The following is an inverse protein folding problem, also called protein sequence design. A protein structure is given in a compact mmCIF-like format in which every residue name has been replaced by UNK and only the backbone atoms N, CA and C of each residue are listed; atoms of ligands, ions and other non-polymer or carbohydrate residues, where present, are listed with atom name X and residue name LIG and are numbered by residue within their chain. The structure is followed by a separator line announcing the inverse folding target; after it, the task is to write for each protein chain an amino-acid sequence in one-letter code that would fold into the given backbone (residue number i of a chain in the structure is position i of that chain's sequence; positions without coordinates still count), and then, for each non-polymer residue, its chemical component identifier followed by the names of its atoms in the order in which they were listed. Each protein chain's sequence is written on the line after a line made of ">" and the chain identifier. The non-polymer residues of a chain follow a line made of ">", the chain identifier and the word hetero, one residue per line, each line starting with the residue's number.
data_IF_892823049061
#
_entry.id   IF_892823049061
#
_cell.length_a   1.000
_cell.length_b   1.000
_cell.length_c   1.000
_cell.angle_alpha   90.00
_cell.angle_beta   90.00
_cell.angle_gamma   90.00
#
_symmetry.space_group_name_H-M   'P 1'
#
loop_
_entity.id
_entity.type
_entity.pdbx_description
1 polymer ?
#
# COMPACT_ATOMS: atom_id res chain seq x y z
N UNK A 1 40.03 43.65 -8.61
CA UNK A 1 39.24 42.09 -7.97
C UNK A 1 38.42 42.31 -9.65
N UNK A 2 38.29 41.11 -10.50
CA UNK A 2 38.52 41.33 -11.70
C UNK A 2 36.87 41.24 -11.88
N UNK A 3 36.24 42.39 -12.66
CA UNK A 3 34.92 42.15 -13.00
C UNK A 3 34.98 41.39 -13.82
N UNK A 4 35.19 40.57 -14.45
CA UNK A 4 35.13 39.06 -15.59
C UNK A 4 35.03 38.29 -14.80
N UNK A 5 35.69 37.81 -13.59
CA UNK A 5 35.74 36.63 -12.83
C UNK A 5 34.10 36.74 -11.93
N UNK A 6 33.39 37.94 -11.77
CA UNK A 6 32.24 37.88 -11.13
C UNK A 6 31.17 37.73 -12.36
N UNK A 7 31.40 37.78 -13.47
CA UNK A 7 30.65 37.83 -14.67
C UNK A 7 30.55 35.94 -14.70
N UNK A 8 31.55 35.72 -14.78
CA UNK A 8 31.38 34.09 -14.75
C UNK A 8 31.04 33.65 -13.87
N UNK A 9 31.40 33.90 -12.73
CA UNK A 9 30.73 33.20 -11.81
C UNK A 9 28.81 33.57 -11.58
N UNK A 10 28.76 34.76 -11.89
CA UNK A 10 27.06 35.02 -11.94
C UNK A 10 26.57 33.84 -13.39
N UNK A 11 27.24 33.99 -14.85
CA UNK A 11 26.67 33.04 -15.52
C UNK A 11 25.92 31.50 -15.31
N UNK A 12 27.60 30.88 -14.33
CA UNK A 12 27.30 29.58 -14.02
C UNK A 12 26.14 29.54 -13.38
N UNK A 13 25.90 30.14 -12.07
CA UNK A 13 25.18 30.28 -10.68
C UNK A 13 23.86 30.10 -11.53
N UNK A 14 23.55 31.22 -12.63
CA UNK A 14 22.30 31.26 -13.35
C UNK A 14 21.91 29.77 -14.53
N UNK A 15 22.71 29.71 -14.97
CA UNK A 15 23.04 28.24 -15.71
C UNK A 15 22.52 26.64 -14.30
N UNK A 16 23.02 26.68 -13.31
CA UNK A 16 22.53 25.88 -12.49
C UNK A 16 21.43 26.13 -11.82
N UNK A 17 20.97 27.59 -11.63
CA UNK A 17 19.54 27.27 -11.28
C UNK A 17 18.74 27.13 -12.10
N UNK A 18 18.55 27.34 -13.68
CA UNK A 18 17.85 27.18 -14.13
C UNK A 18 17.76 25.73 -14.74
N UNK A 19 18.92 24.90 -14.65
CA UNK A 19 18.98 23.32 -14.80
C UNK A 19 18.47 22.77 -13.68
N UNK A 20 18.50 23.32 -12.19
CA UNK A 20 18.02 22.71 -11.13
C UNK A 20 16.55 22.67 -11.26
N UNK A 21 15.62 23.65 -11.59
CA UNK A 21 14.90 24.63 -12.15
C UNK A 21 13.53 23.29 -13.17
N UNK A 22 14.42 23.27 -14.52
CA UNK A 22 14.27 22.00 -15.68
C UNK A 22 13.73 20.92 -14.75
N UNK A 23 14.92 20.33 -13.79
CA UNK A 23 14.69 18.98 -13.47
C UNK A 23 13.73 18.74 -12.16
N UNK A 24 13.05 19.99 -11.31
CA UNK A 24 12.20 20.31 -10.19
C UNK A 24 10.94 19.96 -11.55
N UNK A 25 10.84 20.65 -12.79
CA UNK A 25 9.34 20.72 -13.53
C UNK A 25 9.35 19.30 -13.66
N UNK A 26 10.87 18.71 -14.45
CA UNK A 26 10.30 17.40 -14.90
C UNK A 26 9.78 16.23 -14.14
N UNK A 27 10.75 16.46 -12.69
CA UNK A 27 9.83 15.26 -11.67
C UNK A 27 8.80 15.90 -10.69
N UNK A 28 7.93 16.96 -11.10
CA UNK A 28 7.16 17.49 -10.78
C UNK A 28 5.70 17.04 -11.46
N UNK A 29 5.65 17.52 -12.71
CA UNK A 29 4.95 16.65 -14.28
C UNK A 29 4.57 15.33 -13.80
N UNK A 30 5.73 14.38 -13.06
CA UNK A 30 4.92 13.23 -13.18
C UNK A 30 4.72 12.68 -11.46
N UNK A 31 4.42 13.53 -10.81
CA UNK A 31 3.77 12.94 -9.36
C UNK A 31 2.55 13.20 -9.33
N UNK A 32 1.48 13.68 -10.32
CA UNK A 32 0.01 14.46 -10.00
C UNK A 32 -0.90 12.92 -11.18
N UNK A 33 -0.43 11.72 -11.34
CA UNK A 33 -1.45 10.84 -11.41
C UNK A 33 -2.65 10.67 -11.11
N UNK A 34 -3.65 11.27 -10.66
CA UNK A 34 -4.87 10.87 -9.45
C UNK A 34 -4.72 9.38 -9.70
N UNK A 35 -4.99 8.34 -8.61
CA UNK A 35 -5.31 7.05 -9.12
C UNK A 35 -6.60 6.52 -9.81
N UNK A 36 -6.26 6.74 -11.34
CA UNK A 36 -7.11 7.05 -12.36
C UNK A 36 -7.93 5.35 -12.72
N UNK A 37 -9.04 4.73 -12.09
CA UNK A 37 -9.82 3.26 -12.61
C UNK A 37 -9.48 3.63 -14.45
N UNK A 38 -9.81 2.40 -14.75
CA UNK A 38 -9.92 2.24 -16.49
C UNK A 38 -10.86 3.61 -16.97
N UNK A 39 -12.13 3.07 -16.07
CA UNK A 39 -12.98 3.89 -17.25
C UNK A 39 -12.77 5.63 -16.38
N UNK A 40 -11.83 6.42 -16.06
CA UNK A 40 -11.05 7.48 -16.23
C UNK A 40 -10.11 7.78 -17.15
N UNK A 41 -9.97 7.10 -17.63
CA UNK A 41 -8.67 6.98 -18.91
C UNK A 41 -9.73 6.90 -20.65
N UNK A 42 -9.90 7.97 -20.38
CA UNK A 42 -11.42 8.47 -21.93
C UNK A 42 -10.48 9.35 -22.76
N UNK A 43 -10.22 8.25 -24.18
CA UNK A 43 -9.50 8.30 -25.11
C UNK A 43 -9.84 9.71 -25.81
N UNK A 44 -10.77 10.40 -25.65
CA UNK A 44 -11.06 11.89 -25.94
C UNK A 44 -10.56 12.69 -24.95
N UNK A 45 -10.09 12.91 -23.93
CA UNK A 45 -9.27 13.92 -23.00
C UNK A 45 -7.67 13.72 -22.81
N UNK A 46 -7.18 13.40 -24.18
CA UNK A 46 -5.29 13.02 -24.49
C UNK A 46 -5.08 13.34 -25.81
N UNK A 47 -4.39 14.46 -26.11
CA UNK A 47 -3.76 14.89 -26.84
C UNK A 47 -3.44 13.85 -28.23
N UNK A 48 -2.57 12.44 -27.42
CA UNK A 48 -1.66 11.79 -28.14
C UNK A 48 -2.47 10.09 -27.66
N UNK A 49 -2.17 9.74 -28.80
CA UNK A 49 -2.38 8.14 -28.43
C UNK A 49 -1.47 7.33 -27.61
N UNK A 50 -0.25 8.11 -27.48
CA UNK A 50 0.87 8.03 -26.12
C UNK A 50 0.52 7.76 -25.52
N UNK A 51 -0.07 9.12 -24.72
CA UNK A 51 -0.44 9.71 -23.07
C UNK A 51 -1.73 8.81 -22.68
N UNK A 52 -2.77 8.80 -24.00
CA UNK A 52 -3.54 7.94 -23.46
C UNK A 52 -3.11 6.28 -23.20
N UNK A 53 -2.34 5.33 -23.59
CA UNK A 53 -1.68 4.29 -23.77
C UNK A 53 -1.33 3.80 -22.56
N UNK A 54 -0.27 5.20 -21.76
CA UNK A 54 0.28 5.46 -20.32
C UNK A 54 -0.80 5.55 -19.18
N UNK A 55 -1.81 6.31 -19.30
CA UNK A 55 -3.32 6.35 -18.87
C UNK A 55 -3.42 5.13 -18.28
N UNK A 56 -3.70 3.93 -19.72
CA UNK A 56 -4.28 2.57 -19.52
C UNK A 56 -3.48 1.90 -18.87
N UNK A 57 -2.09 1.94 -18.64
CA UNK A 57 -1.17 0.67 -18.60
C UNK A 57 -1.11 1.94 -16.67
N UNK A 58 -1.28 3.00 -16.61
CA UNK A 58 -1.27 2.87 -15.00
C UNK A 58 -2.38 2.70 -14.40
N UNK A 59 -3.36 2.97 -15.12
CA UNK A 59 -5.23 2.01 -14.46
C UNK A 59 -4.57 0.60 -14.16
N UNK A 60 -4.80 -0.07 -15.22
CA UNK A 60 -4.32 -1.64 -15.21
C UNK A 60 -3.46 -1.77 -14.03
N UNK A 61 -2.25 -1.29 -13.96
CA UNK A 61 -1.20 -1.70 -12.87
C UNK A 61 -1.78 -1.46 -11.42
N UNK A 62 -2.37 -0.36 -11.23
CA UNK A 62 -3.41 0.21 -10.12
C UNK A 62 -4.82 -1.12 -9.52
N UNK A 63 -5.50 -1.50 -10.91
CA UNK A 63 -6.48 -2.49 -10.29
C UNK A 63 -5.51 -4.09 -10.29
N UNK A 64 -4.43 -4.80 -10.89
CA UNK A 64 -3.73 -5.53 -10.20
C UNK A 64 -3.21 -5.62 -8.88
N UNK A 65 -2.59 -4.63 -8.61
CA UNK A 65 -2.57 -3.92 -6.97
C UNK A 65 -3.81 -4.23 -6.20
N UNK A 66 -4.75 -4.03 -6.45
CA UNK A 66 -5.83 -4.22 -5.71
C UNK A 66 -6.54 -5.33 -5.58
N UNK A 67 -6.22 -6.00 -6.64
CA UNK A 67 -6.46 -7.45 -6.71
C UNK A 67 -5.51 -8.23 -5.72
N UNK A 68 -4.62 -8.05 -5.76
CA UNK A 68 -2.88 -8.28 -4.76
C UNK A 68 -3.21 -8.58 -3.61
N UNK A 69 -3.86 -6.85 -3.45
CA UNK A 69 -3.75 -6.56 -1.80
C UNK A 69 -5.46 -7.71 -0.98
N UNK A 70 -6.68 -7.70 -2.04
CA UNK A 70 -7.30 -8.53 -1.98
C UNK A 70 -7.05 -9.85 -1.38
N UNK A 71 -6.41 -10.64 -2.51
CA UNK A 71 -5.86 -11.81 -1.84
C UNK A 71 -4.56 -11.78 -1.12
N UNK A 72 -4.08 -11.13 -0.74
CA UNK A 72 -3.50 -11.27 0.07
C UNK A 72 -4.38 -10.91 1.39
N UNK A 73 -5.40 -10.83 1.78
CA UNK A 73 -6.07 -10.47 2.46
C UNK A 73 -6.81 -11.35 2.75
N UNK A 74 -7.41 -11.99 1.70
CA UNK A 74 -8.09 -13.46 2.04
C UNK A 74 -7.16 -14.60 2.21
N UNK A 75 -6.19 -14.18 1.88
CA UNK A 75 -5.13 -15.35 2.54
C UNK A 75 -4.55 -14.99 4.12
N UNK A 76 -4.31 -14.23 4.57
CA UNK A 76 -4.46 -13.90 5.87
C UNK A 76 -5.95 -14.06 6.66
N UNK A 77 -6.80 -13.44 6.05
CA UNK A 77 -8.64 -13.94 7.26
C UNK A 77 -8.22 -15.70 7.30
N UNK A 78 -7.72 -16.14 6.24
CA UNK A 78 -7.95 -17.66 6.32
C UNK A 78 -6.96 -18.20 7.62
N UNK A 79 -5.81 -17.80 6.83
CA UNK A 79 -4.93 -18.15 8.20
C UNK A 79 -5.23 -17.96 9.43
N UNK A 80 -5.90 -16.62 9.94
CA UNK A 80 -5.87 -16.39 11.22
C UNK A 80 -7.32 -17.48 11.70
N UNK A 81 -8.54 -17.69 10.65
CA UNK A 81 -9.54 -18.45 11.04
C UNK A 81 -8.95 -19.73 11.25
N UNK A 82 -7.70 -20.45 10.27
CA UNK A 82 -7.60 -21.67 10.62
C UNK A 82 -6.63 -22.12 11.55
N UNK A 83 -6.16 -21.28 12.11
CA UNK A 83 -4.96 -21.20 13.06
C UNK A 83 -6.18 -21.41 14.48
N UNK A 84 -6.98 -20.45 14.38
CA UNK A 84 -7.76 -20.54 15.62
C UNK A 84 -8.90 -21.58 16.04
N UNK A 85 -9.08 -22.16 14.41
CA UNK A 85 -9.81 -23.34 14.57
C UNK A 85 -8.74 -25.06 15.05
N UNK A 86 -7.34 -24.66 15.00
CA UNK A 86 -7.22 -25.49 15.01
C UNK A 86 -6.45 -26.07 16.96
N UNK A 87 -7.02 -27.41 16.93
CA UNK A 87 -6.61 -27.65 18.34
C UNK A 87 -5.44 -27.63 18.67
N UNK A 88 -5.08 -27.07 20.17
CA UNK A 88 -3.62 -26.66 20.85
C UNK A 88 -2.58 -25.89 19.81
N UNK A 89 -3.41 -24.69 19.00
CA UNK A 89 -2.75 -23.92 18.92
C UNK A 89 -2.88 -22.78 18.75
N UNK A 90 -2.27 -21.54 19.05
CA UNK A 90 -2.93 -20.25 19.79
C UNK A 90 -1.80 -19.04 18.49
N UNK A 91 -2.88 -18.35 18.50
CA UNK A 91 -2.17 -17.04 17.82
C UNK A 91 -1.62 -15.69 18.62
N UNK A 92 -0.06 -15.76 17.81
CA UNK A 92 0.92 -15.03 18.24
C UNK A 92 0.57 -13.57 17.33
N UNK A 93 0.86 -12.15 17.51
CA UNK A 93 1.10 -10.88 16.89
C UNK A 93 2.50 -10.79 17.00
N UNK A 94 3.47 -10.91 16.53
CA UNK A 94 5.00 -10.37 16.53
C UNK A 94 5.37 -9.47 16.15
N UNK A 95 4.54 -8.37 15.61
CA UNK A 95 5.01 -7.05 15.22
C UNK A 95 4.49 -5.97 16.18
N UNK A 96 4.36 -5.48 16.87
CA UNK A 96 3.64 -4.48 17.57
C UNK A 96 4.48 -3.32 16.98
N UNK A 97 3.73 -2.22 16.57
CA UNK A 97 3.85 -0.70 16.60
C UNK A 97 2.60 0.02 16.45
N UNK A 98 2.05 -0.15 17.75
CA UNK A 98 0.89 0.44 17.95
C UNK A 98 -0.02 -0.28 19.05
N UNK A 99 -1.48 -0.31 18.36
CA UNK A 99 -2.51 -1.10 18.73
C UNK A 99 -2.56 -2.42 17.78
N UNK A 100 -3.04 -3.73 18.61
CA UNK A 100 -3.49 -4.47 17.79
C UNK A 100 -4.44 -4.71 17.26
N UNK A 101 -3.63 -5.26 15.38
CA UNK A 101 -4.27 -5.38 14.59
C UNK A 101 -5.39 -6.71 14.32
N UNK A 102 -5.82 -7.03 15.60
CA UNK A 102 -6.67 -8.58 15.97
C UNK A 102 -8.37 -7.93 16.40
N UNK A 103 -8.97 -8.46 16.37
CA UNK A 103 -10.56 -7.64 16.76
C UNK A 103 -10.71 -7.80 18.36
N UNK A 104 -10.90 -6.85 18.96
CA UNK A 104 -11.46 -6.82 20.31
C UNK A 104 -12.42 -8.93 20.65
N UNK A 105 -12.01 -9.35 21.73
CA UNK A 105 -13.45 -10.35 21.77
C UNK A 105 -14.78 -10.08 21.84
N UNK A 106 -15.07 -8.81 21.93
CA UNK A 106 -16.67 -8.34 21.27
C UNK A 106 -16.98 -8.59 19.79
N UNK A 107 -16.16 -8.19 19.05
CA UNK A 107 -16.01 -8.24 17.57
C UNK A 107 -15.65 -9.29 17.05
N UNK A 108 -14.96 -10.25 17.87
CA UNK A 108 -14.76 -11.32 17.04
C UNK A 108 -16.01 -12.66 17.88
N UNK A 109 -16.67 -11.96 18.81
CA UNK A 109 -18.01 -12.51 19.08
C UNK A 109 -19.35 -12.48 18.29
N UNK A 110 -19.27 -10.92 17.63
CA UNK A 110 -20.58 -10.55 16.60
C UNK A 110 -19.90 -11.01 15.48
N UNK A 111 -18.60 -10.94 14.75
CA UNK A 111 -18.07 -11.97 13.71
C UNK A 111 -18.78 -13.56 13.83
N UNK A 112 -18.41 -14.03 14.78
CA UNK A 112 -18.90 -15.42 14.76
C UNK A 112 -20.55 -15.52 14.82
N UNK A 113 -21.42 -14.79 15.06
CA UNK A 113 -22.99 -15.00 15.14
C UNK A 113 -23.16 -14.23 13.70
N UNK A 114 -22.44 -12.95 12.87
CA UNK A 114 -22.72 -13.16 11.50
C UNK A 114 -22.15 -14.09 10.48
N UNK A 115 -21.36 -13.88 10.66
CA UNK A 115 -20.73 -14.72 10.04
C UNK A 115 -20.01 -16.27 10.01
N UNK A 116 -19.93 -16.64 11.10
CA UNK A 116 -19.82 -17.96 11.43
C UNK A 116 -18.26 -18.18 11.79
N UNK A 117 -17.72 -17.35 11.72
CA UNK A 117 -15.96 -16.96 11.97
C UNK A 117 -15.66 -15.78 12.80
N UNK A 118 -14.61 -15.93 13.36
CA UNK A 118 -14.49 -14.88 14.40
C UNK A 118 -13.42 -13.69 13.37
N UNK A 119 -12.54 -13.67 12.57
CA UNK A 119 -12.00 -13.05 12.16
C UNK A 119 -12.53 -12.58 10.73
N UNK A 120 -12.65 -11.37 10.45
CA UNK A 120 -13.19 -10.73 8.82
C UNK A 120 -12.32 -9.50 8.16
N UNK A 121 -13.04 -9.40 7.04
CA UNK A 121 -12.02 -8.48 6.39
C UNK A 121 -12.42 -7.17 6.99
N UNK A 122 -12.76 -7.42 7.45
CA UNK A 122 -13.84 -5.72 8.42
C UNK A 122 -13.75 -5.92 9.72
N UNK A 123 -13.46 -6.77 10.39
CA UNK A 123 -12.85 -6.86 11.87
C UNK A 123 -11.30 -6.42 11.76
N UNK A 124 -10.29 -7.27 11.39
CA UNK A 124 -9.06 -6.94 10.95
C UNK A 124 -8.57 -5.66 10.95
N UNK A 125 -7.51 -5.24 11.58
CA UNK A 125 -6.75 -4.17 10.80
C UNK A 125 -6.46 -3.98 9.46
N UNK A 126 -6.57 -2.88 8.66
CA UNK A 126 -6.49 -2.68 7.38
C UNK A 126 -5.48 -2.79 6.72
N UNK A 127 -4.46 -2.59 7.81
CA UNK A 127 -2.80 -2.76 7.11
C UNK A 127 -2.41 -3.97 7.98
N UNK A 128 -2.89 -4.93 8.38
CA UNK A 128 -2.52 -5.92 9.00
C UNK A 128 -1.90 -7.10 7.70
N UNK A 129 -0.73 -7.82 7.75
CA UNK A 129 -0.29 -8.38 6.69
C UNK A 129 0.01 -9.88 7.50
N UNK A 130 -0.38 -11.34 7.25
CA UNK A 130 0.03 -12.21 7.52
C UNK A 130 1.52 -12.81 8.20
N UNK A 131 2.68 -11.78 7.91
CA UNK A 131 3.68 -11.50 8.61
C UNK A 131 3.92 -11.10 10.08
N UNK A 132 3.07 -10.60 10.31
CA UNK A 132 2.96 -9.98 11.62
C UNK A 132 2.64 -10.98 12.33
N UNK A 133 1.68 -11.93 12.20
CA UNK A 133 1.52 -13.67 12.64
C UNK A 133 2.01 -14.29 12.85
N UNK A 134 2.20 -15.25 13.87
CA UNK A 134 2.55 -16.61 13.77
C UNK A 134 1.48 -17.48 14.60
N UNK A 135 1.20 -18.40 14.17
CA UNK A 135 0.28 -19.82 14.76
C UNK A 135 1.43 -20.93 15.24
N UNK A 136 1.40 -20.48 16.32
CA UNK A 136 2.09 -21.38 17.75
C UNK A 136 1.93 -22.83 18.54
N UNK A 137 2.29 -23.51 19.08
CA UNK A 137 1.66 -24.85 19.41
C UNK A 137 1.92 -24.59 20.85
N UNK A 138 0.05 -24.59 21.78
CA UNK A 138 0.01 -23.97 22.95
C UNK A 138 0.48 -24.71 24.16
N UNK A 139 2.09 -24.94 24.08
CA UNK A 139 2.50 -25.65 25.05
C UNK A 139 2.14 -25.72 26.61
N UNK A 140 1.15 -24.99 26.73
CA UNK A 140 0.20 -25.39 28.39
C UNK A 140 -0.91 -26.22 28.14
N UNK A 141 -1.20 -26.65 27.36
CA UNK A 141 -2.20 -28.16 26.85
C UNK A 141 -1.32 -29.77 26.93
N UNK A 142 0.39 -29.27 26.88
CA UNK A 142 0.94 -30.29 26.92
C UNK A 142 1.08 -31.19 27.83
N UNK A 143 1.33 -30.72 29.09
CA UNK A 143 1.17 -30.75 30.80
C UNK A 143 -0.11 -30.63 31.56
#
# INVERSE_FOLDING_TARGET
>A
MNVRLIREIAQTIVILVVCVGIVMLIIGGCASFPSLSHDQCNATLYETAMEHEQCLLAATKHEERLERRAEQRDKLIMFLNACDAANGLILLEVIKYGSSNLPRSNEKRIAMREYGYKYTHDNVGKDARINDFRCIRDLRRIF
#
